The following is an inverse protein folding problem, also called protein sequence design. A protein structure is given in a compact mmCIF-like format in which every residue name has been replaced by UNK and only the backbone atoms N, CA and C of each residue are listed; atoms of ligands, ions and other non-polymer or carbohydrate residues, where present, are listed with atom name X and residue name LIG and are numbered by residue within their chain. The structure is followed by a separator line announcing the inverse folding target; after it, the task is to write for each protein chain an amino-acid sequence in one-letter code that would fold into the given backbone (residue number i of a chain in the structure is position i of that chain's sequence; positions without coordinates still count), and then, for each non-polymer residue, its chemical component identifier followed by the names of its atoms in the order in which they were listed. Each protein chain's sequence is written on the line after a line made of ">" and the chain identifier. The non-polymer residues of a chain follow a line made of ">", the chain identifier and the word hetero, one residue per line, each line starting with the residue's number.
data_IF_364107238338
#
_entry.id   IF_364107238338
#
_cell.length_a   1.000
_cell.length_b   1.000
_cell.length_c   1.000
_cell.angle_alpha   90.00
_cell.angle_beta   90.00
_cell.angle_gamma   90.00
#
_symmetry.space_group_name_H-M   'P 1'
#
loop_
_entity.id
_entity.type
_entity.pdbx_description
1 polymer ?
#
# COMPACT_ATOMS: atom_id res chain seq x y z
N UNK A 1 1.03 4.18 25.84
CA UNK A 1 -0.22 4.68 24.72
C UNK A 1 -0.38 3.31 23.86
N UNK A 2 -1.22 3.11 23.79
CA UNK A 2 -1.53 2.26 22.71
C UNK A 2 -1.52 2.44 21.61
N UNK A 3 -0.63 2.13 20.41
CA UNK A 3 -0.28 2.21 19.07
C UNK A 3 -1.28 1.72 18.09
N UNK A 4 -2.57 1.60 18.67
CA UNK A 4 -3.55 0.48 17.85
C UNK A 4 -4.50 2.03 17.49
N UNK A 5 -4.98 2.08 16.09
CA UNK A 5 -6.13 2.23 15.47
C UNK A 5 -7.72 1.77 16.29
N UNK A 6 -8.25 2.58 15.27
CA UNK A 6 -9.73 1.82 14.89
C UNK A 6 -10.47 2.11 13.72
N UNK A 7 -10.69 1.64 12.77
CA UNK A 7 -10.98 1.34 11.95
C UNK A 7 -12.56 0.36 11.64
N UNK A 8 -13.95 1.10 10.97
CA UNK A 8 -15.07 0.77 10.92
C UNK A 8 -15.66 0.85 9.40
N UNK A 9 -16.93 0.33 9.12
CA UNK A 9 -17.68 0.28 7.87
C UNK A 9 -18.78 0.90 8.09
N UNK A 10 -19.79 2.04 8.67
CA UNK A 10 -20.84 1.99 8.53
C UNK A 10 -21.98 2.67 7.30
N UNK A 11 -23.33 1.78 7.75
CA UNK A 11 -24.20 2.30 6.31
C UNK A 11 -25.73 2.88 7.13
N UNK A 12 -25.90 4.30 6.39
CA UNK A 12 -27.37 4.71 6.65
C UNK A 12 -27.84 5.17 5.79
N UNK A 13 -29.49 4.62 5.99
CA UNK A 13 -30.30 5.20 4.95
C UNK A 13 -31.73 6.28 6.06
N UNK A 14 -31.84 7.41 4.69
CA UNK A 14 -33.09 7.82 5.10
C UNK A 14 -33.20 8.88 4.41
N UNK A 15 -34.02 9.78 4.88
CA UNK A 15 -34.40 10.98 3.80
C UNK A 15 -33.75 12.21 3.79
N UNK A 16 -33.65 12.80 3.03
CA UNK A 16 -33.24 14.20 2.31
C UNK A 16 -34.89 15.29 2.26
N UNK A 17 -34.69 17.01 2.57
CA UNK A 17 -35.14 17.51 1.73
C UNK A 17 -34.57 18.71 1.56
N UNK A 18 -34.63 18.92 0.16
CA UNK A 18 -33.83 20.67 -0.04
C UNK A 18 -34.45 21.38 0.02
N UNK A 19 -34.30 22.95 0.37
CA UNK A 19 -35.07 23.84 0.88
C UNK A 19 -35.52 24.17 -0.88
N UNK A 20 -36.73 24.86 -0.99
CA UNK A 20 -37.51 25.29 -2.46
C UNK A 20 -38.12 23.88 -2.77
N UNK A 21 -37.82 22.89 -2.29
CA UNK A 21 -38.48 21.55 -2.96
C UNK A 21 -39.46 21.06 -1.96
N UNK A 22 -40.45 20.30 -2.20
CA UNK A 22 -41.97 20.12 -1.90
C UNK A 22 -41.75 18.75 -0.73
N UNK A 23 -40.97 18.20 -1.72
CA UNK A 23 -40.64 16.61 -1.60
C UNK A 23 -39.26 16.24 -1.41
N UNK A 24 -39.28 14.88 -0.21
CA UNK A 24 -38.19 14.58 0.39
C UNK A 24 -37.54 13.19 -0.59
N UNK A 25 -36.43 12.87 -0.84
CA UNK A 25 -35.62 12.52 -1.61
C UNK A 25 -35.19 11.00 -0.56
N UNK A 26 -34.81 9.92 -1.19
CA UNK A 26 -34.14 8.51 -0.64
C UNK A 26 -32.64 9.14 -0.58
N UNK A 27 -32.06 8.93 1.07
CA UNK A 27 -30.42 9.09 0.72
C UNK A 27 -30.59 7.66 1.60
N UNK A 28 -28.75 7.56 0.87
CA UNK A 28 -27.87 6.55 1.34
C UNK A 28 -26.39 7.04 1.93
N UNK A 29 -25.86 6.76 2.85
CA UNK A 29 -24.69 6.87 3.51
C UNK A 29 -24.29 5.78 3.56
N UNK A 30 -22.86 5.52 2.75
CA UNK A 30 -21.91 4.46 3.12
C UNK A 30 -20.52 5.02 3.25
N UNK A 31 -19.77 4.70 4.57
CA UNK A 31 -18.99 5.24 5.09
C UNK A 31 -17.64 4.00 5.28
N UNK A 32 -16.60 4.60 5.47
CA UNK A 32 -15.31 3.95 5.77
C UNK A 32 -14.73 4.90 6.89
N UNK A 33 -15.11 4.56 7.98
CA UNK A 33 -14.45 5.38 9.34
C UNK A 33 -12.87 5.06 9.62
N UNK A 34 -11.39 5.81 9.95
CA UNK A 34 -10.57 5.38 10.20
C UNK A 34 -10.44 6.61 11.71
N UNK A 35 -10.03 6.20 12.60
CA UNK A 35 -9.15 6.64 13.41
C UNK A 35 -7.93 6.45 14.48
N UNK A 36 -6.70 7.27 14.20
CA UNK A 36 -5.61 7.27 14.47
C UNK A 36 -4.89 6.18 15.79
N UNK A 37 -6.34 6.38 16.93
CA UNK A 37 -6.45 5.93 17.80
C UNK A 37 -7.51 5.11 18.31
N UNK A 38 -7.53 3.63 19.66
CA UNK A 38 -8.54 3.46 20.37
C UNK A 38 -10.05 4.17 20.23
N UNK A 39 -10.84 3.86 19.90
CA UNK A 39 -12.38 4.64 20.28
C UNK A 39 -12.18 5.06 21.89
N UNK A 40 -11.99 6.26 22.37
CA UNK A 40 -12.17 6.84 23.56
C UNK A 40 -13.95 7.16 24.05
N UNK A 41 -14.02 5.34 25.47
CA UNK A 41 -15.09 5.53 25.67
C UNK A 41 -16.06 6.84 26.34
N UNK A 42 -14.85 7.59 27.22
CA UNK A 42 -15.10 8.51 28.37
C UNK A 42 -14.45 9.74 27.58
N UNK A 43 -13.73 9.83 26.14
CA UNK A 43 -13.14 10.68 25.89
C UNK A 43 -13.57 11.13 24.45
N UNK A 44 -13.19 12.02 23.41
CA UNK A 44 -13.34 12.03 22.42
C UNK A 44 -12.59 11.80 21.30
N UNK A 45 -13.06 11.16 20.29
CA UNK A 45 -12.00 10.56 19.33
C UNK A 45 -12.73 11.27 17.92
N UNK A 46 -11.23 11.58 17.38
CA UNK A 46 -11.87 12.05 15.55
C UNK A 46 -11.16 11.13 15.20
N UNK A 47 -12.13 11.36 13.77
CA UNK A 47 -12.10 10.27 12.66
C UNK A 47 -12.05 10.74 11.88
N UNK A 48 -11.03 10.31 10.29
CA UNK A 48 -11.55 10.88 9.15
C UNK A 48 -12.75 9.38 8.65
N UNK A 49 -13.55 10.06 7.65
CA UNK A 49 -14.67 9.32 6.72
C UNK A 49 -14.26 9.54 5.66
N UNK A 50 -14.44 8.24 4.59
CA UNK A 50 -14.47 8.05 2.84
C UNK A 50 -15.53 7.37 2.78
N UNK A 51 -16.16 7.54 1.62
CA UNK A 51 -17.53 7.07 1.11
C UNK A 51 -17.59 7.17 0.00
N UNK A 52 -19.06 6.64 0.04
CA UNK A 52 -20.41 6.73 -1.23
C UNK A 52 -21.85 7.80 -0.49
N UNK A 53 -22.01 8.78 -1.10
CA UNK A 53 -23.35 9.46 -0.44
C UNK A 53 -24.50 8.92 -2.18
N UNK A 54 -25.39 8.73 -2.32
CA UNK A 54 -26.24 8.42 -2.61
C UNK A 54 -27.83 9.78 -2.61
N UNK A 55 -27.98 10.26 -3.13
CA UNK A 55 -29.23 11.10 -2.67
C UNK A 55 -29.97 10.74 -4.45
N UNK A 56 -31.84 10.32 -4.55
CA UNK A 56 -32.72 9.96 -5.19
C UNK A 56 -32.60 11.27 -6.65
N UNK A 57 -32.23 10.80 -7.58
CA UNK A 57 -32.32 11.59 -8.70
C UNK A 57 -31.29 13.32 -8.44
N UNK A 58 -30.55 13.06 -7.61
CA UNK A 58 -29.87 14.12 -7.53
C UNK A 58 -27.78 13.74 -7.45
N UNK A 59 -27.83 12.99 -6.72
CA UNK A 59 -26.33 12.21 -6.88
C UNK A 59 -25.84 10.85 -6.49
N UNK A 60 -24.84 10.16 -6.90
CA UNK A 60 -23.94 9.13 -6.33
C UNK A 60 -22.90 8.98 -6.81
N UNK A 61 -22.18 10.05 -5.55
CA UNK A 61 -20.58 10.48 -5.77
C UNK A 61 -20.21 9.26 -4.81
N UNK A 62 -19.00 8.91 -5.57
CA UNK A 62 -18.22 7.76 -4.61
C UNK A 62 -16.99 8.32 -3.67
N UNK A 63 -17.21 9.65 -4.08
CA UNK A 63 -15.81 10.61 -3.33
C UNK A 63 -15.60 10.99 -2.28
N UNK A 64 -17.27 10.57 -1.49
CA UNK A 64 -17.34 11.48 -0.39
C UNK A 64 -16.04 11.59 0.96
N UNK A 65 -15.97 12.38 1.34
CA UNK A 65 -14.97 13.13 2.39
C UNK A 65 -15.05 13.65 3.72
N UNK A 66 -14.98 13.43 4.88
CA UNK A 66 -14.75 13.99 6.20
C UNK A 66 -14.28 13.46 6.90
N UNK A 67 -15.17 14.41 8.26
CA UNK A 67 -14.71 13.83 10.08
C UNK A 67 -15.95 13.48 10.56
N UNK A 68 -15.04 12.38 12.06
CA UNK A 68 -16.62 12.15 12.64
C UNK A 68 -15.45 12.51 13.80
N UNK A 69 -16.61 13.65 14.87
CA UNK A 69 -16.47 13.33 16.09
C UNK A 69 -16.98 12.54 17.43
N UNK A 70 -16.43 11.95 17.82
CA UNK A 70 -16.78 10.48 18.52
C UNK A 70 -16.34 10.81 19.86
N UNK A 71 -17.73 11.03 20.69
CA UNK A 71 -17.66 11.62 22.27
C UNK A 71 -19.04 11.05 22.73
N UNK A 72 -18.75 9.66 23.06
CA UNK A 72 -20.84 8.84 23.25
C UNK A 72 -20.75 9.67 24.62
N UNK A 73 -19.96 9.40 25.40
CA UNK A 73 -20.06 9.70 27.22
C UNK A 73 -19.46 11.03 27.44
N UNK A 74 -18.86 11.70 27.24
CA UNK A 74 -18.33 12.83 27.40
C UNK A 74 -18.82 14.32 26.88
N UNK A 75 -19.15 13.95 25.84
CA UNK A 75 -20.14 15.03 25.04
C UNK A 75 -21.43 14.83 24.97
N UNK A 76 -21.73 13.21 24.82
CA UNK A 76 -23.22 12.78 24.24
C UNK A 76 -23.51 12.72 22.73
N UNK A 77 -22.40 12.59 22.57
CA UNK A 77 -22.59 13.31 20.97
C UNK A 77 -21.33 12.15 19.75
N UNK A 78 -22.04 11.95 19.12
CA UNK A 78 -21.30 11.42 17.54
C UNK A 78 -21.51 12.94 16.37
N UNK A 79 -20.33 13.69 15.90
CA UNK A 79 -20.90 14.49 14.96
C UNK A 79 -20.03 14.50 13.62
N UNK A 80 -21.25 13.99 12.23
CA UNK A 80 -20.44 13.99 11.21
C UNK A 80 -20.53 14.98 10.47
N UNK A 81 -19.44 15.26 9.48
CA UNK A 81 -19.27 16.53 8.97
C UNK A 81 -18.56 15.72 7.52
N UNK A 82 -19.45 15.55 6.35
CA UNK A 82 -19.05 15.00 5.38
C UNK A 82 -19.23 15.87 4.13
N UNK A 83 -18.07 15.55 3.09
CA UNK A 83 -18.69 16.80 1.99
C UNK A 83 -18.81 15.75 0.15
N UNK A 84 -19.50 16.45 0.19
CA UNK A 84 -19.70 15.57 -1.29
C UNK A 84 -20.07 16.07 -2.82
N UNK A 85 -19.95 15.75 -3.74
CA UNK A 85 -20.78 16.44 -4.84
C UNK A 85 -22.02 15.98 -5.33
N UNK A 86 -22.84 17.08 -5.41
CA UNK A 86 -24.41 17.13 -6.11
C UNK A 86 -24.76 18.24 -7.21
N UNK A 87 -25.19 17.55 -8.11
CA UNK A 87 -25.58 18.12 -9.41
C UNK A 87 -24.11 19.09 -9.75
N UNK A 88 -23.07 18.82 -9.70
CA UNK A 88 -21.97 19.41 -9.84
C UNK A 88 -21.22 20.37 -9.17
N UNK A 89 -22.32 20.33 -7.65
CA UNK A 89 -21.71 21.12 -6.75
C UNK A 89 -21.20 20.51 -5.79
N UNK A 90 -20.61 21.19 -4.73
CA UNK A 90 -19.83 20.89 -3.29
C UNK A 90 -20.62 20.99 -2.03
N UNK A 91 -21.36 20.16 -1.73
CA UNK A 91 -22.17 20.02 -0.53
C UNK A 91 -21.56 19.86 0.99
N UNK A 92 -21.69 19.80 1.79
CA UNK A 92 -21.35 19.35 3.00
C UNK A 92 -22.33 19.39 3.74
N UNK A 93 -22.74 18.11 4.43
CA UNK A 93 -23.43 17.37 5.21
C UNK A 93 -22.56 17.43 7.03
N UNK A 94 -23.83 18.57 7.93
CA UNK A 94 -22.75 18.56 9.41
C UNK A 94 -24.28 18.34 9.96
N UNK A 95 -24.27 17.11 10.88
CA UNK A 95 -25.27 16.53 11.82
C UNK A 95 -24.64 15.95 12.84
N UNK A 96 -25.84 15.88 13.77
CA UNK A 96 -24.87 14.73 15.07
C UNK A 96 -25.90 13.40 15.83
N UNK A 97 -25.34 12.46 16.33
CA UNK A 97 -26.29 11.77 16.92
C UNK A 97 -26.18 12.09 18.04
N UNK A 98 -27.36 12.49 19.04
CA UNK A 98 -27.47 12.60 20.35
C UNK A 98 -27.37 11.59 21.17
N UNK A 99 -26.38 10.94 21.87
CA UNK A 99 -25.91 9.80 22.68
C UNK A 99 -26.75 9.91 23.98
N UNK A 100 -28.08 9.14 24.32
CA UNK A 100 -28.82 9.11 25.54
C UNK A 100 -28.80 7.30 26.35
N UNK A 101 -28.37 7.66 27.42
CA UNK A 101 -28.42 6.05 28.08
C UNK A 101 -30.14 5.83 28.66
N UNK A 102 -30.77 6.76 28.45
CA UNK A 102 -32.59 6.74 28.93
C UNK A 102 -33.00 5.56 27.09
N UNK A 103 -32.51 5.98 26.11
CA UNK A 103 -32.78 5.79 25.33
C UNK A 103 -31.23 5.01 24.36
N UNK A 104 -31.09 3.98 24.50
CA UNK A 104 -29.34 3.99 23.74
C UNK A 104 -29.66 3.32 22.70
N UNK A 105 -30.70 2.46 22.31
CA UNK A 105 -30.47 2.05 20.82
C UNK A 105 -31.20 3.40 19.61
N UNK A 106 -32.35 4.17 19.82
CA UNK A 106 -32.61 4.90 18.80
C UNK A 106 -31.40 6.21 19.09
N UNK A 107 -30.95 6.34 20.78
CA UNK A 107 -29.85 7.75 20.29
C UNK A 107 -28.55 7.26 19.42
N UNK A 108 -28.12 5.83 19.13
CA UNK A 108 -26.92 5.86 18.76
C UNK A 108 -27.22 5.66 16.96
N UNK A 109 -28.47 5.77 16.85
CA UNK A 109 -28.96 4.96 15.04
C UNK A 109 -29.30 6.01 14.32
N UNK A 110 -30.25 7.20 15.20
CA UNK A 110 -30.55 8.50 14.08
C UNK A 110 -29.45 9.91 13.96
N UNK A 111 -28.90 9.70 12.93
CA UNK A 111 -28.42 11.37 12.52
C UNK A 111 -29.22 12.03 11.66
N UNK A 112 -30.11 13.16 12.39
CA UNK A 112 -30.24 14.30 12.17
C UNK A 112 -29.19 14.76 11.10
N UNK A 113 -29.32 15.68 10.40
CA UNK A 113 -28.51 16.99 9.58
C UNK A 113 -28.85 17.75 8.92
N UNK A 114 -28.01 18.67 8.56
CA UNK A 114 -27.88 19.89 7.52
C UNK A 114 -27.04 19.88 6.44
N UNK A 115 -28.05 20.11 5.02
CA UNK A 115 -26.76 19.86 3.61
C UNK A 115 -26.51 22.09 3.86
N UNK A 116 -25.18 22.25 3.67
CA UNK A 116 -24.64 23.07 3.14
C UNK A 116 -24.00 23.30 2.04
N UNK A 117 -24.20 24.54 1.18
CA UNK A 117 -23.31 25.06 -0.06
C UNK A 117 -22.37 25.83 0.82
N UNK A 118 -20.89 25.79 0.88
CA UNK A 118 -20.29 26.52 1.70
C UNK A 118 -20.80 27.06 2.85
N UNK A 119 -21.37 28.52 3.33
CA UNK A 119 -22.50 28.65 4.37
C UNK A 119 -23.87 28.75 4.49
N UNK A 120 -23.95 28.70 3.02
CA UNK A 120 -25.41 28.49 3.19
C UNK A 120 -26.59 26.99 3.22
N UNK A 121 -27.29 27.01 3.84
CA UNK A 121 -28.20 25.86 4.31
C UNK A 121 -29.10 25.75 3.03
N UNK A 122 -28.77 24.54 2.82
CA UNK A 122 -29.79 24.26 1.03
C UNK A 122 -30.48 22.76 1.53
N UNK A 123 -30.58 21.87 2.77
CA UNK A 123 -31.68 21.40 3.02
C UNK A 123 -31.73 20.54 4.49
N UNK A 124 -32.02 19.72 4.84
CA UNK A 124 -31.71 19.04 6.07
C UNK A 124 -32.65 17.73 5.75
N UNK A 125 -32.08 16.84 6.31
CA UNK A 125 -32.46 15.11 6.36
C UNK A 125 -32.70 14.36 7.82
N UNK A 126 -32.85 12.99 7.96
CA UNK A 126 -32.33 12.38 8.27
C UNK A 126 -32.28 10.98 8.31
N UNK A 127 -31.14 10.44 8.63
CA UNK A 127 -30.29 9.16 8.67
C UNK A 127 -30.80 8.22 9.44
N UNK A 128 -30.42 7.27 9.35
CA UNK A 128 -31.02 6.01 10.12
C UNK A 128 -30.00 4.97 10.25
N UNK A 129 -29.12 4.03 11.01
CA UNK A 129 -28.86 3.01 10.90
C UNK A 129 -29.81 1.80 10.85
N UNK A 130 -29.51 0.98 9.91
CA UNK A 130 -30.84 -0.33 10.12
C UNK A 130 -30.44 -1.42 10.89
N UNK A 131 -30.59 -0.92 12.02
CA UNK A 131 -29.82 -2.35 12.83
C UNK A 131 -30.37 -3.98 12.64
N UNK A 132 -31.55 -4.18 12.29
CA UNK A 132 -31.89 -5.29 11.60
C UNK A 132 -30.76 -5.72 11.05
N UNK A 133 -30.36 -5.46 9.98
CA UNK A 133 -29.67 -6.08 8.82
C UNK A 133 -28.14 -5.40 8.59
N UNK A 134 -27.97 -3.93 9.06
CA UNK A 134 -26.86 -3.62 9.12
C UNK A 134 -25.81 -3.98 10.60
N UNK A 135 -26.41 -4.22 12.26
CA UNK A 135 -25.30 -4.19 13.07
C UNK A 135 -24.45 -5.62 13.07
N UNK A 136 -24.83 -6.58 12.56
CA UNK A 136 -23.81 -7.36 12.26
C UNK A 136 -22.51 -7.30 11.38
N UNK A 137 -23.41 -6.95 10.22
CA UNK A 137 -22.05 -6.27 9.15
C UNK A 137 -20.80 -4.99 10.29
N UNK A 138 -21.84 -4.32 10.85
CA UNK A 138 -20.72 -3.34 11.59
C UNK A 138 -19.85 -3.88 12.29
N UNK A 139 -20.64 -4.34 13.51
CA UNK A 139 -19.59 -4.82 14.01
C UNK A 139 -18.31 -6.05 13.80
N UNK A 140 -18.85 -6.71 12.79
CA UNK A 140 -17.93 -7.87 12.24
C UNK A 140 -16.50 -6.59 11.32
N UNK A 141 -16.95 -5.41 10.61
CA UNK A 141 -16.20 -4.47 10.42
C UNK A 141 -14.96 -3.63 11.20
N UNK A 142 -15.28 -4.09 12.24
CA UNK A 142 -14.55 -3.43 13.42
C UNK A 142 -13.03 -3.92 13.16
N UNK A 143 -12.11 -3.28 13.24
CA UNK A 143 -10.42 -3.42 13.00
C UNK A 143 -9.80 -2.33 14.12
N UNK A 144 -8.77 -3.24 14.91
CA UNK A 144 -7.77 -2.11 15.51
C UNK A 144 -6.45 -2.02 15.04
N UNK A 145 -6.00 -1.68 13.79
CA UNK A 145 -4.64 -2.03 13.17
C UNK A 145 -3.51 -0.83 14.24
N UNK A 146 -2.82 -1.71 14.15
CA UNK A 146 -1.44 -0.73 14.51
C UNK A 146 -1.40 -0.34 13.82
N UNK A 147 -1.16 1.30 14.11
CA UNK A 147 -0.37 2.47 13.50
C UNK A 147 1.11 2.22 13.59
N UNK A 148 1.50 1.65 12.43
CA UNK A 148 2.88 2.21 12.39
C UNK A 148 3.12 2.84 11.38
N UNK A 149 3.74 4.10 12.04
CA UNK A 149 4.07 5.61 10.91
C UNK A 149 4.89 5.06 9.86
N UNK A 150 4.81 5.45 8.93
CA UNK A 150 5.68 5.25 7.93
C UNK A 150 6.83 5.65 8.17
N UNK A 151 7.03 6.62 8.67
CA UNK A 151 8.76 7.20 8.99
C UNK A 151 9.24 6.48 9.65
N UNK A 152 8.81 5.87 10.98
CA UNK A 152 9.24 4.71 11.77
C UNK A 152 9.91 3.28 10.69
N UNK A 153 9.12 3.45 9.52
CA UNK A 153 9.55 2.25 8.85
C UNK A 153 10.50 2.53 8.27
N UNK A 154 10.42 4.20 7.81
CA UNK A 154 11.83 4.73 7.07
C UNK A 154 13.29 4.52 8.08
N UNK A 155 13.35 4.25 9.22
CA UNK A 155 14.32 4.50 10.14
C UNK A 155 15.13 3.32 9.74
N UNK A 156 16.41 3.56 9.87
CA UNK A 156 17.64 2.32 9.92
C UNK A 156 17.53 1.80 11.10
N UNK A 157 17.50 -0.04 10.64
CA UNK A 157 17.53 -1.26 11.66
C UNK A 157 18.77 -1.72 12.09
N UNK A 158 20.03 -1.01 11.01
CA UNK A 158 21.16 -1.50 11.14
C UNK A 158 21.48 -1.09 12.57
N UNK A 159 22.84 -1.97 12.91
CA UNK A 159 23.06 -1.67 14.97
C UNK A 159 23.99 -1.84 14.85
N UNK A 160 25.33 -1.60 13.92
CA UNK A 160 26.90 -2.13 13.95
C UNK A 160 27.43 -3.70 13.78
N UNK A 161 25.73 -4.51 13.48
CA UNK A 161 26.70 -5.89 13.39
C UNK A 161 26.98 -6.17 11.94
N UNK A 162 28.10 -6.96 11.75
CA UNK A 162 28.43 -7.35 10.41
C UNK A 162 27.70 -7.91 9.56
N UNK A 163 28.04 -8.26 8.27
CA UNK A 163 27.11 -9.16 7.67
C UNK A 163 25.55 -9.10 7.48
N UNK A 164 25.34 -7.56 7.24
CA UNK A 164 24.25 -6.80 7.01
C UNK A 164 23.88 -6.46 5.85
N UNK A 165 22.59 -6.47 5.08
CA UNK A 165 22.06 -4.94 4.29
C UNK A 165 20.74 -4.71 4.53
N UNK A 166 21.10 -3.57 4.47
CA UNK A 166 19.47 -2.46 4.60
C UNK A 166 19.31 -2.26 3.41
N UNK A 167 18.19 -2.23 2.74
CA UNK A 167 17.98 -1.08 1.49
C UNK A 167 16.51 -0.48 1.59
N UNK A 168 16.18 0.58 1.39
CA UNK A 168 15.39 1.94 0.63
C UNK A 168 15.25 1.37 -1.13
N UNK A 169 14.35 1.28 -1.54
CA UNK A 169 14.00 1.17 -2.75
C UNK A 169 12.83 1.90 -3.23
N UNK A 170 12.36 2.40 -4.07
CA UNK A 170 11.36 3.58 -4.90
C UNK A 170 11.34 3.00 -6.21
N UNK A 171 9.82 2.72 -6.58
CA UNK A 171 9.60 2.54 -8.27
C UNK A 171 8.30 3.06 -8.58
N UNK A 172 8.32 3.61 -9.37
CA UNK A 172 7.43 3.98 -10.21
C UNK A 172 6.83 4.64 -11.40
N UNK A 173 5.64 4.46 -11.76
CA UNK A 173 5.40 4.97 -13.42
C UNK A 173 4.94 6.54 -13.94
N UNK A 174 6.00 7.28 -14.48
CA UNK A 174 5.20 7.92 -14.87
C UNK A 174 3.67 7.95 -15.54
N UNK A 175 2.39 8.16 -15.49
CA UNK A 175 1.37 7.98 -15.74
C UNK A 175 1.24 9.19 -17.68
N UNK A 176 2.27 9.59 -17.87
CA UNK A 176 1.44 10.49 -18.82
C UNK A 176 2.73 9.83 -20.33
N UNK A 177 3.75 9.61 -19.85
CA UNK A 177 4.77 8.97 -20.79
C UNK A 177 4.86 7.32 -20.80
N UNK A 178 4.34 6.59 -19.75
CA UNK A 178 4.75 5.29 -19.12
C UNK A 178 6.08 5.06 -19.05
N UNK A 179 6.75 6.12 -18.70
CA UNK A 179 8.33 5.72 -18.20
C UNK A 179 8.33 5.25 -16.51
N UNK A 180 9.05 4.20 -16.43
CA UNK A 180 9.29 3.29 -15.20
C UNK A 180 10.95 4.24 -14.76
N UNK A 181 10.42 4.09 -13.86
CA UNK A 181 11.71 5.09 -12.14
C UNK A 181 12.01 3.93 -10.94
N UNK A 182 12.95 3.50 -10.88
CA UNK A 182 13.86 2.75 -9.75
C UNK A 182 15.03 3.29 -9.31
N UNK A 183 14.65 3.74 -7.96
CA UNK A 183 15.80 3.85 -6.65
C UNK A 183 16.26 3.28 -6.04
N UNK A 184 17.43 2.42 -5.95
CA UNK A 184 17.46 1.81 -5.04
C UNK A 184 19.21 2.15 -4.24
N UNK A 185 18.77 2.39 -2.69
CA UNK A 185 19.87 2.75 -2.08
C UNK A 185 19.83 1.43 -0.58
N UNK A 186 21.10 1.14 -0.61
CA UNK A 186 22.00 0.39 0.16
C UNK A 186 22.90 0.48 0.95
N UNK A 187 22.54 0.38 2.42
CA UNK A 187 23.79 -0.20 2.99
C UNK A 187 24.36 -1.28 3.26
N UNK A 188 25.50 -1.82 3.08
CA UNK A 188 26.22 -2.98 2.87
C UNK A 188 27.13 -2.79 4.50
N UNK A 189 27.09 -3.72 4.90
CA UNK A 189 28.17 -3.85 6.17
C UNK A 189 28.57 -5.29 6.29
N UNK A 190 29.40 -5.21 5.15
CA UNK A 190 30.80 -6.70 5.70
C UNK A 190 30.75 -7.61 5.88
N UNK A 191 30.85 -9.01 6.39
CA UNK A 191 30.86 -10.03 7.16
C UNK A 191 32.27 -9.68 7.68
N UNK A 192 33.60 -9.82 6.51
CA UNK A 192 34.46 -9.99 7.68
C UNK A 192 35.26 -8.76 8.17
N UNK A 193 33.95 -7.69 8.67
CA UNK A 193 34.27 -6.93 9.46
C UNK A 193 34.97 -5.62 8.66
N UNK A 194 34.66 -5.44 7.41
CA UNK A 194 35.23 -3.81 6.41
C UNK A 194 34.22 -2.67 6.68
N UNK A 195 34.66 -1.93 6.67
CA UNK A 195 33.47 -0.56 6.96
C UNK A 195 32.50 -0.77 6.27
N UNK A 196 31.39 -0.61 6.56
CA UNK A 196 30.20 -0.08 6.22
C UNK A 196 29.98 0.93 5.35
N UNK A 197 29.47 0.46 3.57
CA UNK A 197 29.12 1.33 3.09
C UNK A 197 27.98 1.54 2.59
N UNK A 198 27.29 3.05 2.42
CA UNK A 198 26.23 3.55 1.15
C UNK A 198 26.71 3.30 0.01
N UNK A 199 25.70 2.63 -1.33
CA UNK A 199 25.80 3.19 -2.36
C UNK A 199 24.61 3.03 -3.04
N UNK A 200 24.18 2.86 -4.35
CA UNK A 200 22.75 2.30 -4.96
C UNK A 200 22.83 3.07 -6.58
N UNK A 201 21.52 2.56 -6.46
CA UNK A 201 21.52 2.65 -8.38
C UNK A 201 20.13 4.03 -8.50
N UNK A 202 20.58 4.22 -9.80
CA UNK A 202 19.27 5.00 -10.04
C UNK A 202 18.94 3.94 -12.01
N UNK A 203 17.45 4.41 -11.71
CA UNK A 203 16.83 3.48 -13.03
C UNK A 203 15.74 3.97 -13.92
N UNK A 204 15.80 4.65 -15.22
CA UNK A 204 14.68 5.12 -15.95
C UNK A 204 14.63 4.36 -17.51
N UNK A 205 13.50 3.57 -17.14
CA UNK A 205 12.80 2.89 -18.21
C UNK A 205 11.64 3.38 -19.45
N UNK A 206 12.20 4.35 -19.72
CA UNK A 206 11.35 5.27 -20.87
C UNK A 206 10.45 3.53 -21.93
N UNK A 207 9.50 4.39 -22.10
CA UNK A 207 8.30 3.24 -22.79
C UNK A 207 8.90 2.73 -24.00
N UNK A 208 9.54 3.80 -24.86
CA UNK A 208 10.50 3.87 -26.01
C UNK A 208 11.64 4.24 -25.85
N UNK A 209 13.18 3.49 -26.27
CA UNK A 209 14.12 3.66 -26.12
C UNK A 209 14.56 2.33 -24.70
N UNK A 210 16.58 2.60 -24.76
CA UNK A 210 16.72 1.90 -23.58
C UNK A 210 17.12 2.12 -22.44
N UNK A 211 16.68 0.88 -21.47
CA UNK A 211 16.90 1.61 -19.92
C UNK A 211 17.91 2.40 -19.98
N UNK A 212 17.93 3.50 -18.63
CA UNK A 212 18.74 4.63 -18.75
C UNK A 212 19.22 4.27 -17.31
N UNK A 213 20.87 4.15 -16.76
CA UNK A 213 20.96 3.82 -15.00
C UNK A 213 22.43 4.38 -14.64
N UNK A 214 22.19 4.39 -13.73
CA UNK A 214 23.47 4.92 -12.87
C UNK A 214 24.05 4.74 -11.56
N UNK A 215 25.22 4.54 -11.22
CA UNK A 215 25.50 4.07 -9.31
C UNK A 215 26.32 5.42 -9.27
N UNK A 216 25.86 5.06 -7.56
CA UNK A 216 26.51 5.99 -6.43
C UNK A 216 27.12 5.32 -5.66
N UNK A 217 28.02 5.82 -4.93
CA UNK A 217 28.96 5.43 -3.88
C UNK A 217 29.76 4.59 -4.33
N UNK A 218 30.33 3.53 -3.67
CA UNK A 218 30.26 3.41 -2.44
C UNK A 218 31.28 4.75 -1.85
N UNK A 219 30.43 4.96 -0.50
CA UNK A 219 30.22 6.37 0.14
C UNK A 219 30.12 5.77 1.89
N UNK A 220 31.12 6.62 2.38
CA UNK A 220 30.44 6.76 3.99
C UNK A 220 29.26 6.52 4.84
N UNK A 221 28.81 5.70 5.10
CA UNK A 221 27.64 5.91 5.80
C UNK A 221 27.29 6.34 6.61
N UNK A 222 26.40 7.39 6.85
CA UNK A 222 26.19 8.03 8.26
C UNK A 222 24.39 7.47 8.37
N UNK A 223 24.56 7.26 9.71
CA UNK A 223 23.16 7.34 9.97
C UNK A 223 21.92 8.35 10.29
N UNK A 224 21.11 8.04 9.76
CA UNK A 224 20.06 9.18 9.54
C UNK A 224 18.49 8.47 10.67
N UNK A 225 18.30 9.16 11.31
CA UNK A 225 16.90 8.66 12.30
C UNK A 225 16.19 8.51 11.35
N UNK A 226 15.76 8.95 10.35
CA UNK A 226 14.41 8.95 9.13
C UNK A 226 14.33 8.50 8.18
N UNK A 227 15.45 7.75 8.04
CA UNK A 227 16.02 7.36 6.35
C UNK A 227 17.87 6.99 5.79
N UNK A 228 17.48 7.10 4.56
CA UNK A 228 18.65 7.00 4.06
C UNK A 228 19.42 8.19 3.83
N UNK A 229 20.67 8.62 4.41
CA UNK A 229 21.57 9.38 3.37
C UNK A 229 22.98 9.51 3.37
N UNK A 230 23.41 9.02 1.87
CA UNK A 230 24.64 9.29 1.33
C UNK A 230 25.36 9.89 0.26
N UNK A 231 26.61 10.79 0.39
CA UNK A 231 26.80 11.40 -1.08
C UNK A 231 25.59 12.20 -1.49
N UNK A 232 24.98 13.03 -1.05
CA UNK A 232 24.11 14.04 -1.28
C UNK A 232 22.88 13.40 -1.94
N UNK A 233 22.58 11.83 -1.88
CA UNK A 233 21.34 11.18 -1.89
C UNK A 233 20.76 11.13 -0.58
N UNK A 234 19.74 11.64 -0.52
CA UNK A 234 18.90 11.68 0.53
C UNK A 234 17.11 11.03 0.34
N UNK A 235 16.60 9.84 1.27
CA UNK A 235 15.44 8.95 1.16
C UNK A 235 14.73 8.96 2.55
N UNK A 236 13.78 10.05 2.43
CA UNK A 236 13.20 9.95 3.54
C UNK A 236 11.75 9.74 3.53
N UNK A 237 10.62 9.52 4.60
CA UNK A 237 9.11 9.09 4.32
C UNK A 237 8.56 10.71 3.74
N UNK A 238 8.09 10.95 2.54
CA UNK A 238 7.93 11.94 2.02
C UNK A 238 8.49 12.45 1.06
N UNK A 239 9.91 12.50 1.03
CA UNK A 239 11.02 13.21 -0.14
C UNK A 239 12.30 12.04 -0.44
N UNK A 240 12.29 12.13 -1.74
CA UNK A 240 13.13 11.63 -1.97
C UNK A 240 14.21 12.57 -2.67
N UNK A 241 15.43 13.15 -2.85
CA UNK A 241 16.12 13.32 -3.72
C UNK A 241 17.81 13.24 -3.97
N UNK A 242 18.23 13.05 -4.75
CA UNK A 242 19.75 13.00 -4.67
C UNK A 242 19.89 13.08 -6.43
N UNK A 243 21.48 12.27 -6.95
CA UNK A 243 21.96 11.86 -8.19
C UNK A 243 22.85 10.82 -8.24
N UNK A 244 22.70 10.27 -9.66
CA UNK A 244 23.61 9.07 -10.04
C UNK A 244 24.08 9.32 -11.01
N UNK A 245 25.46 9.63 -11.29
CA UNK A 245 26.10 9.89 -12.40
C UNK A 245 25.11 11.31 -13.66
N UNK A 246 24.52 10.49 -14.58
CA UNK A 246 24.17 11.72 -15.33
C UNK A 246 22.30 11.95 -14.70
N UNK A 247 21.70 11.08 -13.98
CA UNK A 247 20.48 11.20 -13.69
C UNK A 247 20.52 12.22 -12.01
N UNK A 248 19.43 12.79 -12.24
CA UNK A 248 19.20 13.13 -10.85
C UNK A 248 17.30 13.62 -10.58
N UNK A 249 17.19 13.27 -9.42
CA UNK A 249 15.78 13.21 -9.03
C UNK A 249 15.28 14.00 -7.65
N UNK A 250 14.16 14.83 -7.43
CA UNK A 250 13.71 15.33 -6.52
C UNK A 250 11.99 15.66 -6.62
N UNK A 251 11.98 14.24 -5.70
CA UNK A 251 10.38 13.86 -5.73
C UNK A 251 9.58 13.94 -4.19
N UNK A 252 8.68 14.55 -4.00
CA UNK A 252 7.86 14.52 -3.12
C UNK A 252 6.85 12.83 -2.82
N UNK A 253 6.89 12.35 -2.19
CA UNK A 253 6.11 11.27 -1.61
C UNK A 253 4.62 11.41 -1.15
N UNK A 254 3.78 11.22 -1.45
CA UNK A 254 2.25 11.15 -1.10
C UNK A 254 2.30 9.60 -0.77
N UNK A 255 2.17 8.77 0.46
CA UNK A 255 1.64 7.70 0.62
C UNK A 255 -0.05 8.01 1.06
N UNK A 256 -0.77 7.05 0.02
CA UNK A 256 -2.27 6.74 0.20
C UNK A 256 -2.57 5.56 0.90
N UNK A 257 -1.84 4.54 1.91
CA UNK A 257 -2.25 3.64 2.37
C UNK A 257 -1.45 3.73 3.68
N UNK A 258 -2.30 2.34 4.65
CA UNK A 258 -1.51 2.30 5.30
C UNK A 258 -0.05 1.33 5.07
N UNK A 259 0.82 0.82 5.79
CA UNK A 259 2.18 -0.03 5.31
C UNK A 259 1.88 -1.13 5.14
N UNK A 260 2.37 -1.57 4.08
CA UNK A 260 1.95 -3.82 3.67
C UNK A 260 3.45 -4.54 4.20
N UNK A 261 3.37 -5.43 5.17
CA UNK A 261 3.80 -6.33 5.31
C UNK A 261 4.10 -7.32 4.39
N UNK A 262 4.95 -7.75 3.40
CA UNK A 262 4.49 -8.86 2.48
C UNK A 262 5.29 -10.39 3.13
N UNK A 263 6.11 -9.52 4.07
CA UNK A 263 6.68 -11.08 4.80
C UNK A 263 5.52 -11.13 6.13
N UNK A 264 5.47 -12.32 7.16
CA UNK A 264 4.94 -11.85 8.16
C UNK A 264 5.79 -10.80 9.09
N UNK A 265 5.07 -10.17 10.18
CA UNK A 265 5.65 -8.48 10.75
C UNK A 265 6.23 -9.10 11.77
N UNK A 266 6.49 -9.92 12.19
CA UNK A 266 7.54 -10.93 13.55
C UNK A 266 8.56 -10.81 12.68
N UNK A 267 9.06 -11.29 11.26
CA UNK A 267 10.53 -11.42 10.71
C UNK A 267 10.39 -10.18 10.19
N UNK A 268 10.26 -8.69 10.30
CA UNK A 268 10.68 -7.43 10.31
C UNK A 268 11.13 -7.10 11.60
N UNK A 269 10.49 -7.28 12.82
CA UNK A 269 10.57 -7.28 14.15
C UNK A 269 11.70 -7.66 14.55
N UNK A 270 12.19 -8.95 14.27
CA UNK A 270 13.14 -9.75 14.57
C UNK A 270 13.72 -10.55 13.60
N UNK A 271 14.72 -10.25 13.28
CA UNK A 271 15.68 -10.79 12.02
C UNK A 271 15.83 -11.98 11.83
N UNK A 272 15.44 -13.32 12.07
CA UNK A 272 15.61 -14.31 12.11
C UNK A 272 15.81 -15.24 10.95
N UNK A 273 14.85 -14.73 9.62
CA UNK A 273 14.63 -14.90 8.29
C UNK A 273 15.85 -14.19 7.56
N UNK A 274 16.51 -14.87 6.48
CA UNK A 274 17.85 -14.08 5.65
C UNK A 274 17.41 -12.97 5.41
N UNK A 275 16.54 -12.50 5.01
CA UNK A 275 16.09 -11.19 4.50
C UNK A 275 14.31 -10.82 4.84
N UNK A 276 14.03 -9.73 5.48
CA UNK A 276 12.77 -9.66 5.08
C UNK A 276 12.09 -8.23 4.48
N UNK A 277 11.10 -7.89 3.72
CA UNK A 277 10.86 -6.94 3.20
C UNK A 277 9.34 -6.48 3.53
N UNK A 278 9.30 -5.25 3.73
CA UNK A 278 8.21 -4.42 3.93
C UNK A 278 7.96 -3.20 2.38
N UNK A 279 6.44 -3.22 2.73
CA UNK A 279 6.21 -1.57 2.21
C UNK A 279 5.63 -0.35 3.13
N UNK A 280 7.06 0.78 3.65
CA UNK A 280 6.12 1.45 4.41
C UNK A 280 5.18 2.50 3.13
N UNK A 281 5.23 2.80 2.19
CA UNK A 281 4.43 2.79 0.97
C UNK A 281 3.99 2.29 -0.01
N UNK A 282 2.69 1.48 0.16
CA UNK A 282 2.99 0.18 -0.66
C UNK A 282 1.85 0.90 -1.74
N UNK A 283 1.71 2.11 -1.82
CA UNK A 283 0.65 2.45 -2.28
C UNK A 283 0.44 4.03 -2.81
N UNK A 284 2.06 4.56 -2.89
CA UNK A 284 2.18 6.18 -2.99
C UNK A 284 1.82 6.59 -4.26
N UNK A 285 1.90 8.75 -4.16
CA UNK A 285 1.90 9.11 -5.58
C UNK A 285 3.30 9.77 -5.36
N UNK A 286 3.94 10.03 -6.76
CA UNK A 286 5.17 11.31 -6.89
C UNK A 286 4.59 12.36 -7.65
N UNK A 287 5.20 13.05 -6.73
CA UNK A 287 5.46 14.45 -7.40
C UNK A 287 6.67 15.17 -7.51
N UNK A 288 7.38 15.60 -8.76
CA UNK A 288 8.38 16.68 -8.95
C UNK A 288 8.87 16.47 -9.91
N UNK A 289 10.45 16.90 -9.85
CA UNK A 289 11.47 16.30 -11.29
C UNK A 289 12.11 15.32 -11.49
N UNK A 290 12.41 14.10 -12.36
CA UNK A 290 13.26 13.53 -12.83
C UNK A 290 13.92 13.84 -14.14
N UNK A 291 15.43 14.23 -13.70
CA UNK A 291 16.11 14.36 -15.46
C UNK A 291 17.69 13.01 -15.76
N UNK A 292 17.24 12.95 -16.84
CA UNK A 292 18.59 11.98 -17.35
C UNK A 292 18.81 12.32 -18.84
N UNK A 293 20.20 12.67 -18.99
CA UNK A 293 20.76 12.48 -20.34
C UNK A 293 20.25 14.37 -20.81
N UNK A 294 19.54 14.75 -21.59
CA UNK A 294 18.87 15.93 -22.46
C UNK A 294 17.79 16.38 -21.78
N UNK A 295 17.04 14.91 -21.31
CA UNK A 295 15.82 14.60 -20.94
C UNK A 295 15.30 14.97 -19.53
N UNK A 296 14.13 15.88 -19.39
CA UNK A 296 13.44 16.39 -18.11
C UNK A 296 11.88 15.66 -18.04
N UNK A 297 11.83 15.07 -17.20
CA UNK A 297 10.29 14.71 -16.76
C UNK A 297 9.88 15.05 -15.47
N UNK A 298 8.43 15.69 -15.48
CA UNK A 298 7.67 16.05 -14.51
C UNK A 298 6.73 15.25 -13.87
N UNK A 299 6.99 14.49 -12.99
CA UNK A 299 5.99 13.73 -11.90
C UNK A 299 5.06 14.10 -11.65
N UNK A 300 3.56 13.94 -11.92
CA UNK A 300 2.54 14.78 -11.57
C UNK A 300 1.40 13.17 -11.04
N UNK A 301 1.56 12.99 -9.98
CA UNK A 301 0.66 11.91 -9.35
C UNK A 301 1.23 11.01 -9.42
N UNK A 302 2.80 10.27 -9.92
CA UNK A 302 2.92 9.52 -10.57
C UNK A 302 2.84 8.04 -9.51
N UNK A 303 2.06 6.85 -9.65
CA UNK A 303 1.75 6.00 -8.82
C UNK A 303 3.15 4.97 -8.67
N UNK A 304 3.18 4.23 -7.66
CA UNK A 304 4.00 3.61 -7.17
C UNK A 304 4.59 3.10 -5.73
N UNK A 305 5.66 3.07 -5.49
CA UNK A 305 5.59 2.44 -3.82
C UNK A 305 7.14 2.37 -3.66
N UNK A 306 7.19 2.61 -2.22
CA UNK A 306 8.67 2.77 -1.69
C UNK A 306 8.16 1.47 -0.30
N UNK A 307 9.25 0.82 -0.41
CA UNK A 307 9.45 -0.54 0.49
C UNK A 307 11.35 -0.57 0.64
N UNK A 308 11.28 -1.37 1.52
CA UNK A 308 12.18 -1.49 2.71
C UNK A 308 13.37 -3.07 2.67
N UNK A 309 14.05 -3.61 2.48
CA UNK A 309 14.66 -5.01 2.81
C UNK A 309 15.43 -4.45 3.71
N UNK A 310 15.31 -5.74 5.00
CA UNK A 310 16.60 -6.43 6.02
C UNK A 310 16.82 -7.10 6.46
N UNK A 311 18.22 -7.76 5.68
CA UNK A 311 18.87 -9.04 6.20
C UNK A 311 20.20 -9.34 5.87
N UNK A 312 20.71 -10.25 5.21
CA UNK A 312 22.19 -10.73 5.13
C UNK A 312 22.34 -11.13 4.25
N UNK A 313 21.60 -10.35 3.26
CA UNK A 313 22.18 -10.62 1.93
C UNK A 313 21.08 -11.10 0.55
N UNK A 314 21.19 -11.11 -0.21
CA UNK A 314 20.16 -11.64 -1.41
C UNK A 314 20.04 -13.49 -1.36
N UNK A 315 18.72 -13.35 -1.71
CA UNK A 315 18.46 -14.57 -1.73
C UNK A 315 19.41 -15.78 -3.36
N UNK A 316 19.67 -17.05 -3.04
CA UNK A 316 20.04 -18.06 -4.18
C UNK A 316 19.48 -17.52 -5.29
N UNK A 317 17.94 -17.63 -5.43
CA UNK A 317 17.29 -17.28 -7.07
C UNK A 317 15.41 -16.64 -6.01
N UNK A 318 15.45 -15.00 -6.43
CA UNK A 318 14.33 -14.80 -6.49
C UNK A 318 12.96 -14.70 -7.33
N UNK A 319 12.27 -14.13 -7.24
CA UNK A 319 11.54 -13.15 -8.05
C UNK A 319 10.60 -12.41 -7.64
N UNK A 320 10.23 -10.69 -7.79
CA UNK A 320 9.85 -10.07 -7.08
C UNK A 320 8.54 -9.38 -7.99
N UNK A 321 7.61 -8.79 -7.41
CA UNK A 321 6.81 -8.19 -8.44
C UNK A 321 5.77 -6.97 -7.49
N UNK A 322 6.04 -5.77 -7.59
CA UNK A 322 4.97 -4.78 -7.43
C UNK A 322 4.01 -4.59 -8.48
N UNK A 323 2.92 -4.71 -8.10
CA UNK A 323 1.78 -4.25 -9.20
C UNK A 323 0.34 -3.37 -9.01
N UNK A 324 0.66 -1.77 -8.90
CA UNK A 324 -0.91 -0.90 -9.22
C UNK A 324 -1.42 -1.59 -10.32
N UNK A 325 -3.00 -2.18 -9.43
CA UNK A 325 -3.73 -3.08 -9.96
C UNK A 325 -4.93 -2.01 -10.66
N UNK A 326 -5.13 -0.27 -10.55
CA UNK A 326 -5.57 0.68 -10.28
C UNK A 326 -6.66 0.66 -9.19
N UNK A 327 -7.44 1.91 -8.99
CA UNK A 327 -8.78 1.73 -7.76
C UNK A 327 -8.16 1.33 -6.53
N UNK A 328 -7.04 1.88 -6.28
CA UNK A 328 -6.47 1.47 -4.75
C UNK A 328 -5.98 -0.58 -5.02
N UNK A 329 -5.97 -1.11 -5.73
CA UNK A 329 -5.87 -2.28 -5.43
C UNK A 329 -3.88 -2.57 -5.92
N UNK A 330 -3.56 -3.32 -5.00
CA UNK A 330 -1.91 -3.53 -5.03
C UNK A 330 -1.30 -4.86 -5.35
N UNK A 331 -1.20 -5.35 -6.00
CA UNK A 331 -0.84 -6.60 -5.33
C UNK A 331 1.37 -6.48 -5.53
N UNK A 332 1.22 -7.38 -4.20
CA UNK A 332 2.75 -7.34 -4.17
C UNK A 332 3.10 -8.87 -3.82
N UNK A 333 4.62 -9.35 -4.45
CA UNK A 333 5.01 -10.53 -4.35
C UNK A 333 6.33 -10.72 -4.10
N UNK A 334 7.19 -11.49 -3.35
CA UNK A 334 8.19 -12.37 -3.01
C UNK A 334 7.96 -13.63 -3.18
N UNK A 335 8.67 -14.52 -4.05
CA UNK A 335 9.28 -15.59 -4.27
C UNK A 335 10.37 -15.91 -4.36
N UNK A 336 11.26 -16.86 -3.29
CA UNK A 336 12.83 -17.08 -2.84
C UNK A 336 12.83 -18.40 -2.39
N UNK A 337 14.44 -18.74 -2.66
CA UNK A 337 15.04 -19.92 -3.18
C UNK A 337 16.14 -18.97 -1.36
N UNK A 338 15.84 -19.81 -0.55
CA UNK A 338 17.30 -19.50 0.42
C UNK A 338 18.44 -20.07 0.21
N UNK A 339 19.67 -19.28 0.97
CA UNK A 339 20.55 -19.41 0.65
C UNK A 339 21.48 -20.79 2.29
N UNK A 340 20.50 -20.57 2.67
CA UNK A 340 20.83 -21.68 4.70
C UNK A 340 20.91 -22.63 3.44
N UNK A 341 22.45 -23.30 3.75
CA UNK A 341 22.09 -25.23 3.77
C UNK A 341 21.12 -26.26 4.36
N UNK A 342 20.82 -27.19 3.37
CA UNK A 342 19.75 -27.78 3.05
C UNK A 342 18.25 -27.25 2.37
N UNK A 343 17.86 -25.76 2.67
CA UNK A 343 17.49 -25.16 2.14
C UNK A 343 17.27 -24.58 0.16
N UNK A 344 18.77 -24.67 -0.08
CA UNK A 344 19.13 -23.94 -1.02
C UNK A 344 18.56 -24.96 -2.31
N UNK A 345 18.14 -26.01 -1.63
CA UNK A 345 17.13 -27.23 -3.30
C UNK A 345 16.14 -27.49 -2.81
N UNK A 346 15.33 -26.31 -2.14
CA UNK A 346 13.83 -26.41 -1.70
C UNK A 346 13.51 -25.26 -2.98
N UNK A 347 12.01 -25.96 -3.62
CA UNK A 347 11.12 -24.76 -4.12
C UNK A 347 10.96 -23.03 -3.39
N UNK A 348 11.04 -22.43 -4.20
CA UNK A 348 10.83 -20.93 -3.92
C UNK A 348 9.23 -20.96 -2.49
N UNK A 349 9.93 -20.18 -1.58
CA UNK A 349 8.78 -19.74 -0.67
C UNK A 349 8.72 -18.48 -1.25
N UNK A 350 7.07 -18.55 -0.89
CA UNK A 350 5.92 -17.25 -1.78
C UNK A 350 5.11 -16.56 -0.68
N UNK A 351 5.72 -14.95 -0.76
CA UNK A 351 5.04 -14.65 0.20
C UNK A 351 4.19 -13.45 -0.95
N UNK A 352 2.86 -13.28 -1.06
CA UNK A 352 1.99 -12.61 -1.61
C UNK A 352 1.10 -11.96 -0.52
N UNK A 353 1.25 -10.32 -0.85
CA UNK A 353 -0.29 -9.76 -0.55
C UNK A 353 -1.25 -9.28 -1.60
N UNK A 354 -2.22 -9.27 -1.71
CA UNK A 354 -3.52 -8.40 -2.62
C UNK A 354 -3.67 -7.68 -1.74
N UNK A 355 -3.54 -6.52 -1.78
CA UNK A 355 -4.59 -5.34 -1.24
C UNK A 355 -5.56 -4.89 -1.86
N UNK A 356 -6.98 -5.21 -1.51
CA UNK A 356 -8.02 -4.97 -2.68
C UNK A 356 -8.97 -4.30 -1.76
N UNK A 357 -10.16 -3.32 -2.09
CA UNK A 357 -11.22 -2.69 -1.36
C UNK A 357 -10.83 -2.47 -0.53
N UNK A 358 -9.50 -1.71 0.48
CA UNK A 358 -9.34 -1.37 1.52
C UNK A 358 -8.71 -3.20 2.57
N UNK A 359 -8.65 -4.21 2.17
CA UNK A 359 -8.47 -5.50 2.60
C UNK A 359 -7.25 -5.97 2.12
N UNK A 360 -6.55 -6.41 2.66
CA UNK A 360 -5.55 -7.19 2.02
C UNK A 360 -5.79 -8.95 2.44
N UNK A 361 -5.41 -9.68 0.87
CA UNK A 361 -5.73 -11.17 1.40
C UNK A 361 -4.27 -11.21 0.81
N UNK A 362 -3.58 -12.91 1.02
CA UNK A 362 -4.37 -13.44 2.40
C UNK A 362 -4.28 -12.74 3.81
N UNK A 363 -5.01 -12.69 4.86
CA UNK A 363 -5.04 -11.69 5.98
C UNK A 363 -3.68 -11.91 6.52
N UNK A 364 -3.34 -13.39 6.44
CA UNK A 364 -1.82 -13.59 7.60
C UNK A 364 -0.75 -13.88 6.20
N UNK A 365 -0.12 -13.13 6.15
CA UNK A 365 1.23 -13.24 5.40
C UNK A 365 1.99 -14.92 5.60
N UNK A 366 1.82 -15.79 6.66
CA UNK A 366 2.17 -16.72 7.14
C UNK A 366 1.64 -17.93 6.19
N UNK A 367 0.16 -17.17 5.41
CA UNK A 367 -0.15 -18.73 4.83
C UNK A 367 0.40 -19.08 3.45
N UNK A 368 0.97 -17.93 3.08
CA UNK A 368 1.52 -18.28 1.96
C UNK A 368 2.83 -18.96 1.59
N UNK A 369 3.56 -18.59 3.21
CA UNK A 369 4.42 -19.20 2.89
C UNK A 369 4.95 -20.58 3.39
N UNK A 370 3.81 -21.07 4.68
CA UNK A 370 3.51 -22.23 5.65
C UNK A 370 3.18 -23.01 5.07
N UNK A 371 2.33 -22.77 3.54
CA UNK A 371 1.65 -23.51 2.73
C UNK A 371 2.33 -25.46 2.58
N UNK A 372 3.49 -25.71 2.60
CA UNK A 372 4.68 -25.72 1.51
C UNK A 372 4.10 -27.44 1.15
N UNK A 373 3.45 -28.20 2.06
CA UNK A 373 2.44 -29.52 1.96
C UNK A 373 0.80 -29.55 1.32
N UNK A 374 0.48 -28.73 1.39
CA UNK A 374 -0.95 -28.65 1.43
C UNK A 374 -1.69 -28.36 -0.26
N UNK A 375 -2.91 -29.27 -0.12
CA UNK A 375 -3.57 -29.01 -1.54
C UNK A 375 -3.17 -27.26 -1.45
N UNK A 376 -3.49 -26.60 -3.03
CA UNK A 376 -3.61 -25.25 -2.86
C UNK A 376 -2.39 -24.39 -2.60
N UNK A 377 -1.10 -24.90 -2.42
CA UNK A 377 -0.48 -24.24 -2.05
C UNK A 377 0.24 -22.97 -2.69
N UNK A 378 1.12 -22.18 -2.19
CA UNK A 378 1.46 -21.11 -3.34
C UNK A 378 2.64 -21.23 -4.03
N UNK A 379 2.73 -21.58 -5.30
CA UNK A 379 3.85 -22.16 -6.05
C UNK A 379 4.54 -20.78 -7.29
N UNK A 380 6.02 -21.07 -7.12
CA UNK A 380 6.20 -20.15 -7.85
C UNK A 380 7.53 -20.88 -9.27
N UNK A 381 6.93 -20.80 -10.49
CA UNK A 381 8.18 -20.50 -10.95
C UNK A 381 8.89 -19.55 -11.57
N UNK A 382 10.31 -19.48 -11.23
CA UNK A 382 11.01 -18.42 -11.27
C UNK A 382 11.88 -18.59 -12.37
N UNK A 383 11.95 -17.95 -13.69
CA UNK A 383 12.72 -17.62 -14.60
C UNK A 383 12.55 -16.25 -15.26
N UNK A 384 13.46 -16.09 -16.41
CA UNK A 384 13.48 -15.01 -17.69
C UNK A 384 13.01 -16.11 -18.77
N UNK A 385 12.17 -15.27 -19.72
CA UNK A 385 11.54 -13.81 -19.74
C UNK A 385 10.22 -13.83 -18.81
N UNK A 386 9.78 -15.07 -18.15
CA UNK A 386 9.00 -15.44 -18.11
C UNK A 386 8.79 -15.85 -16.40
N UNK A 387 8.15 -15.51 -15.90
CA UNK A 387 7.72 -16.29 -14.26
C UNK A 387 6.46 -16.40 -13.81
N UNK A 388 5.68 -17.05 -13.20
CA UNK A 388 4.64 -17.36 -12.70
C UNK A 388 4.30 -17.54 -11.04
N UNK A 389 3.45 -17.02 -10.39
CA UNK A 389 2.90 -17.48 -9.25
C UNK A 389 1.17 -18.01 -9.19
N UNK A 390 1.30 -19.21 -8.57
CA UNK A 390 -0.38 -19.86 -8.30
C UNK A 390 0.04 -19.99 -7.05
N UNK A 391 -1.61 -19.69 -6.55
CA UNK A 391 -1.65 -20.29 -4.97
C UNK A 391 -3.18 -20.33 -4.36
N UNK A 392 -3.30 -20.69 -3.70
CA UNK A 392 -4.55 -20.30 -2.97
C UNK A 392 -4.92 -20.14 -1.65
N UNK A 393 -5.64 -19.32 -0.94
CA UNK A 393 -5.99 -18.91 0.49
C UNK A 393 -7.34 -19.27 0.65
N UNK A 394 -8.10 -20.12 1.58
CA UNK A 394 -9.83 -20.31 2.12
C UNK A 394 -10.28 -20.31 0.44
N UNK A 395 -11.72 -19.73 0.36
CA UNK A 395 -12.19 -19.84 -0.91
C UNK A 395 -11.73 -18.70 -1.98
N UNK A 396 -10.37 -18.48 -2.56
CA UNK A 396 -9.85 -17.69 -3.11
C UNK A 396 -8.77 -18.48 -3.86
N UNK A 397 -8.99 -18.46 -4.94
CA UNK A 397 -6.83 -18.62 -5.69
C UNK A 397 -6.97 -17.67 -6.69
N UNK A 398 -5.38 -17.67 -7.05
CA UNK A 398 -4.81 -16.56 -7.74
C UNK A 398 -3.77 -17.00 -8.46
N UNK A 399 -3.96 -16.54 -10.17
CA UNK A 399 -2.64 -16.91 -10.76
C UNK A 399 -1.89 -15.74 -11.30
N UNK A 400 -0.97 -15.58 -11.09
CA UNK A 400 0.33 -14.19 -11.88
C UNK A 400 1.30 -14.89 -12.64
N UNK A 401 1.05 -13.99 -13.56
CA UNK A 401 2.45 -14.41 -15.08
C UNK A 401 2.99 -12.80 -15.14
N UNK A 402 4.27 -12.85 -15.16
CA UNK A 402 4.98 -11.95 -14.92
C UNK A 402 5.87 -12.14 -16.37
N UNK A 403 5.84 -11.18 -17.66
CA UNK A 403 6.92 -11.40 -18.28
C UNK A 403 7.90 -10.18 -18.26
N UNK A 404 9.14 -10.15 -18.34
CA UNK A 404 10.27 -8.86 -18.70
C UNK A 404 10.98 -9.70 -19.65
N UNK A 405 10.55 -8.88 -20.99
CA UNK A 405 11.13 -8.67 -22.29
C UNK A 405 12.57 -7.85 -21.86
N UNK A 406 13.58 -8.62 -22.24
CA UNK A 406 15.03 -8.60 -22.28
C UNK A 406 15.41 -6.74 -22.71
N UNK A 407 15.02 -6.30 -23.68
CA UNK A 407 14.56 -4.94 -23.97
C UNK A 407 14.13 -4.22 -22.87
N UNK A 408 13.58 -4.18 -21.82
CA UNK A 408 13.20 -3.60 -20.85
C UNK A 408 14.04 -4.17 -19.59
N UNK A 409 14.98 -5.13 -19.50
CA UNK A 409 15.07 -5.37 -18.08
C UNK A 409 16.78 -5.04 -18.17
N UNK A 410 16.45 -4.32 -16.83
CA UNK A 410 18.09 -3.91 -16.48
C UNK A 410 18.88 -5.51 -15.92
N UNK A 411 20.43 -5.64 -16.43
CA UNK A 411 20.86 -6.65 -15.42
C UNK A 411 21.98 -5.43 -14.38
N UNK A 412 21.84 -6.34 -12.94
CA UNK A 412 22.77 -5.43 -12.19
C UNK A 412 23.81 -6.58 -11.56
N UNK A 413 24.89 -6.06 -10.76
CA UNK A 413 25.83 -6.76 -10.16
C UNK A 413 25.97 -6.34 -8.68
N UNK A 414 25.12 -7.47 -8.23
CA UNK A 414 25.24 -7.60 -6.73
C UNK A 414 26.04 -7.79 -5.78
N UNK A 415 26.88 -7.36 -4.94
CA UNK A 415 27.15 -8.14 -4.37
C UNK A 415 27.08 -7.74 -2.49
N UNK A 416 26.59 -9.47 -2.26
CA UNK A 416 26.54 -9.51 -0.88
C UNK A 416 27.20 -9.29 0.47
N UNK A 417 27.00 -8.73 2.00
CA UNK A 417 27.87 -8.62 2.93
C UNK A 417 28.38 -10.01 3.03
N UNK A 418 28.66 -10.83 2.54
CA UNK A 418 29.38 -12.08 2.58
C UNK A 418 30.95 -12.13 1.23
N UNK A 419 30.26 -11.05 0.90
CA UNK A 419 30.98 -11.15 -0.38
C UNK A 419 30.56 -11.79 -2.18
N UNK A 420 29.31 -12.72 -1.49
CA UNK A 420 29.19 -13.12 -3.04
C UNK A 420 27.98 -12.72 -4.01
N UNK A 421 28.49 -12.93 -4.92
CA UNK A 421 28.05 -11.95 -6.39
C UNK A 421 26.21 -12.80 -6.18
N UNK A 422 25.63 -11.58 -7.09
CA UNK A 422 24.40 -12.11 -7.58
C UNK A 422 23.85 -11.11 -9.17
N UNK A 423 22.95 -11.37 -9.59
CA UNK A 423 22.47 -10.51 -10.48
C UNK A 423 21.51 -10.50 -10.38
N UNK A 424 21.35 -9.32 -10.10
CA UNK A 424 19.48 -8.65 -10.43
C UNK A 424 19.27 -8.45 -11.70
N UNK A 425 17.91 -9.02 -12.18
CA UNK A 425 17.26 -8.39 -13.43
C UNK A 425 15.68 -7.44 -13.23
N UNK A 426 16.20 -6.33 -13.25
CA UNK A 426 14.97 -5.60 -13.20
C UNK A 426 14.70 -5.00 -13.88
N UNK A 427 13.25 -4.89 -14.02
CA UNK A 427 12.22 -4.32 -15.08
C UNK A 427 11.12 -3.21 -14.07
N UNK A 428 10.95 -1.59 -14.35
CA UNK A 428 9.80 -1.33 -14.21
C UNK A 428 9.14 -0.61 -15.45
N UNK A 429 8.82 -1.74 -16.28
CA UNK A 429 8.07 -1.73 -17.22
C UNK A 429 7.64 -2.97 -17.67
N UNK A 430 7.75 -4.21 -16.87
CA UNK A 430 7.28 -5.70 -17.50
C UNK A 430 5.85 -5.67 -17.61
N UNK A 431 5.67 -6.69 -17.75
CA UNK A 431 3.76 -7.19 -18.60
C UNK A 431 3.39 -7.92 -17.07
N UNK A 432 2.17 -7.73 -16.64
CA UNK A 432 1.72 -9.18 -15.79
C UNK A 432 0.10 -9.28 -15.94
N UNK A 433 -0.05 -10.30 -15.83
CA UNK A 433 -1.39 -10.92 -16.21
C UNK A 433 -2.02 -11.72 -14.53
N UNK A 434 -2.88 -10.84 -14.14
CA UNK A 434 -3.54 -11.17 -12.89
C UNK A 434 -4.39 -11.91 -12.41
N UNK A 435 -4.83 -13.36 -12.30
CA UNK A 435 -6.21 -13.97 -12.54
C UNK A 435 -6.60 -14.17 -10.96
N UNK A 436 -7.05 -13.59 -10.54
CA UNK A 436 -8.18 -13.98 -9.06
C UNK A 436 -9.53 -14.33 -9.45
N UNK A 437 -9.69 -15.65 -8.71
CA UNK A 437 -10.84 -16.34 -8.67
C UNK A 437 -10.96 -16.71 -7.32
N UNK A 438 -12.73 -16.95 -7.35
CA UNK A 438 -13.54 -17.54 -6.06
C UNK A 438 -14.16 -18.88 -6.42
N UNK A 439 -14.05 -19.54 -5.42
CA UNK A 439 -15.07 -20.33 -5.16
C UNK A 439 -16.38 -20.52 -4.77
N UNK A 440 -17.19 -20.79 -5.81
CA UNK A 440 -18.91 -20.34 -5.28
C UNK A 440 -19.58 -21.92 -6.26
N UNK A 441 -20.65 -22.59 -5.89
CA UNK A 441 -21.72 -23.27 -6.34
C UNK A 441 -20.41 -24.61 -6.94
N UNK A 442 -19.91 -25.15 -6.25
CA UNK A 442 -19.19 -26.28 -7.08
C UNK A 442 -18.03 -25.69 -8.09
N UNK A 443 -17.54 -24.59 -8.16
CA UNK A 443 -16.45 -24.74 -9.28
C UNK A 443 -16.13 -23.03 -8.56
N UNK A 444 -14.71 -22.92 -9.79
CA UNK A 444 -14.03 -21.45 -9.47
C UNK A 444 -14.90 -20.73 -10.55
N UNK A 445 -14.67 -19.13 -10.73
CA UNK A 445 -15.22 -18.25 -11.06
C UNK A 445 -14.24 -17.20 -10.78
N UNK A 446 -14.20 -16.17 -12.29
CA UNK A 446 -13.43 -14.97 -12.04
C UNK A 446 -14.03 -13.65 -11.00
N UNK A 447 -13.40 -13.74 -9.77
CA UNK A 447 -14.12 -13.01 -9.38
C UNK A 447 -13.09 -10.81 -9.75
N UNK A 448 -12.09 -11.22 -9.89
CA UNK A 448 -11.03 -10.25 -11.04
C UNK A 448 -10.00 -10.36 -11.74
N UNK A 449 -9.80 -10.24 -12.85
CA UNK A 449 -8.88 -9.67 -13.50
C UNK A 449 -8.38 -8.52 -14.14
N UNK A 450 -6.58 -8.61 -14.36
CA UNK A 450 -6.01 -7.65 -14.18
C UNK A 450 -4.84 -8.02 -15.51
N UNK A 451 -4.65 -7.48 -16.06
CA UNK A 451 -3.68 -7.24 -17.72
C UNK A 451 -2.69 -5.05 -17.29
N UNK A 452 -1.50 -5.90 -16.64
CA UNK A 452 -0.78 -4.48 -16.71
C UNK A 452 0.75 -4.77 -17.91
N UNK A 453 0.34 -3.83 -19.00
CA UNK A 453 0.99 -3.42 -20.00
C UNK A 453 2.13 -2.32 -19.93
N UNK A 454 3.17 -2.73 -19.89
CA UNK A 454 4.23 -2.12 -19.29
C UNK A 454 4.48 -1.70 -18.09
N UNK A 455 3.89 -1.37 -17.08
CA UNK A 455 3.92 -0.49 -16.00
C UNK A 455 3.66 -1.86 -14.99
N UNK A 456 4.18 -3.26 -14.71
CA UNK A 456 4.58 -4.04 -13.43
C UNK A 456 5.69 -3.85 -13.16
N UNK A 457 6.02 -3.81 -12.31
CA UNK A 457 7.30 -3.66 -11.37
C UNK A 457 8.31 -5.06 -11.07
N UNK A 458 9.05 -5.53 -11.90
CA UNK A 458 9.13 -6.67 -11.11
C UNK A 458 11.39 -6.99 -11.26
N UNK A 459 11.44 -8.19 -10.76
CA UNK A 459 12.95 -8.23 -10.87
C UNK A 459 12.89 -9.81 -10.54
N UNK A 460 13.63 -10.74 -10.95
CA UNK A 460 14.43 -11.54 -11.31
C UNK A 460 15.63 -11.90 -10.78
N UNK A 461 15.92 -12.40 -9.80
CA UNK A 461 17.52 -12.70 -9.31
C UNK A 461 17.91 -13.94 -9.46
N UNK A 462 19.27 -14.18 -9.74
CA UNK A 462 19.92 -15.12 -9.82
C UNK A 462 21.26 -15.43 -9.01
N UNK A 463 22.15 -16.39 -9.17
CA UNK A 463 23.60 -16.61 -8.50
C UNK A 463 24.28 -17.78 -9.45
#
# INVERSE_FOLDING_TARGET
>A
MSDRGTDFRETMLGLVQFEGEGRTRRMRLDLCVAADRLLRGLGTTEARASGRVRIAGRCDDPGAEGELEISPIARRRIRYRISFTADGRRLTLDGWKSVSPRRPVRSMTVLPFTLYEGSVRVGAGTLRFPLATGLAPFLASFRFPRREEADRLMAPRWNGAPGRTEVWYTTATDPATGTGLWLHHELTAPADGAEPYAHGWAAVFPKDGPVVHARFGPAKWTRNEHGFTADGVCVTSGWLIGAAGGLRWDLAEKNQDAPLFTFPRWSWRRPLLPAAQILPAARASYDGTLSYGDMSLTLDSAPGASARIYGHGNARRWAWLHADLGKGDVLEIVAAVSMRPGLRRLPPLVFLRLRRRGRTWPRRAERTAVGWGGIGRFRAAVGLPTWTVTGRAGLRRIRVEVTQPEERTLALDYTDPDGSHAICRNSESADAHVLLERWWWGGWRTEAEWTLAGTAHAEVGTR
#
